data_IF_358702590440
#
_entry.id   IF_358702590440
#
_cell.length_a   1.000
_cell.length_b   1.000
_cell.length_c   1.000
_cell.angle_alpha   90.00
_cell.angle_beta   90.00
_cell.angle_gamma   90.00
#
_symmetry.space_group_name_H-M   'P 1'
#
loop_
_entity.id
_entity.type
_entity.pdbx_description
1 polymer ?
#
# COMPACT_ATOMS: atom_id res chain seq x y z
N UNK A 1 13.75 14.74 -11.10
CA UNK A 1 13.13 15.80 -11.68
C UNK A 1 13.24 17.21 -12.78
N UNK A 2 12.22 17.35 -13.35
CA UNK A 2 12.71 18.26 -14.19
C UNK A 2 11.63 19.97 -13.55
N UNK A 3 12.09 21.03 -13.50
CA UNK A 3 11.68 22.19 -13.03
C UNK A 3 10.85 22.03 -12.00
N UNK A 4 11.24 21.49 -10.56
CA UNK A 4 10.21 21.14 -9.43
C UNK A 4 8.92 19.78 -9.96
N UNK A 5 8.95 19.19 -10.68
CA UNK A 5 7.48 18.60 -10.98
C UNK A 5 8.25 17.05 -10.73
N UNK A 6 7.26 16.15 -10.01
CA UNK A 6 7.20 14.61 -10.07
C UNK A 6 5.86 14.13 -10.68
N UNK A 7 6.45 13.40 -11.67
CA UNK A 7 5.38 12.56 -12.34
C UNK A 7 4.51 10.88 -11.01
N UNK A 8 3.51 11.35 -10.89
CA UNK A 8 2.98 9.98 -10.02
C UNK A 8 2.44 9.07 -11.29
N UNK A 9 1.84 7.88 -10.76
CA UNK A 9 0.79 7.10 -11.26
C UNK A 9 0.10 6.33 -10.15
N UNK A 10 -0.96 6.15 -10.63
CA UNK A 10 -2.18 5.13 -9.84
C UNK A 10 -2.28 3.78 -10.73
N UNK A 11 -2.39 3.07 -10.22
CA UNK A 11 -2.02 1.67 -11.67
C UNK A 11 -3.08 0.99 -10.76
N UNK A 12 -3.82 0.48 -11.53
CA UNK A 12 -5.02 -0.81 -11.05
C UNK A 12 -4.75 -1.90 -12.00
N UNK A 13 -4.45 -2.63 -11.94
CA UNK A 13 -3.75 -4.22 -12.60
C UNK A 13 -4.88 -5.11 -12.84
N UNK A 14 -5.53 -5.91 -13.65
CA UNK A 14 -6.21 -7.16 -13.27
C UNK A 14 -5.84 -7.78 -12.07
N UNK A 15 -6.74 -8.63 -11.17
CA UNK A 15 -6.70 -9.14 -10.18
C UNK A 15 -7.80 -10.38 -10.14
N UNK A 16 -7.27 -11.44 -9.84
CA UNK A 16 -7.73 -12.57 -9.22
C UNK A 16 -7.75 -13.00 -7.67
N UNK A 17 -9.41 -13.32 -7.51
CA UNK A 17 -9.15 -13.39 -6.14
C UNK A 17 -8.19 -14.94 -5.92
N UNK A 18 -7.39 -14.66 -4.62
CA UNK A 18 -6.45 -15.68 -4.25
C UNK A 18 -5.60 -16.18 -4.95
N UNK A 19 -4.83 -15.86 -6.27
CA UNK A 19 -4.37 -15.97 -7.90
C UNK A 19 -3.06 -15.09 -7.10
N UNK A 20 -2.57 -15.33 -6.07
CA UNK A 20 -1.07 -14.46 -6.36
C UNK A 20 -0.39 -14.19 -6.96
N UNK A 21 -0.16 -15.38 -7.89
CA UNK A 21 1.41 -15.71 -8.87
C UNK A 21 0.49 -14.81 -10.38
N UNK A 22 -1.04 -14.65 -10.35
CA UNK A 22 -0.98 -13.61 -11.78
C UNK A 22 -1.16 -12.78 -11.41
N UNK A 23 -1.64 -12.19 -9.94
CA UNK A 23 -1.64 -10.75 -9.42
C UNK A 23 -0.56 -10.18 -9.40
N UNK A 24 0.99 -10.78 -8.57
CA UNK A 24 1.71 -10.48 -8.76
C UNK A 24 2.56 -10.16 -10.24
N UNK A 25 2.71 -11.05 -11.40
CA UNK A 25 2.83 -10.58 -12.55
C UNK A 25 2.41 -9.18 -13.24
N UNK A 26 1.09 -9.09 -12.99
CA UNK A 26 -0.07 -7.86 -13.54
C UNK A 26 0.84 -6.89 -12.92
N UNK A 27 1.35 -6.51 -11.59
CA UNK A 27 1.70 -5.67 -10.30
C UNK A 27 3.23 -5.71 -11.63
N UNK A 28 4.06 -6.56 -11.55
CA UNK A 28 5.13 -6.05 -12.25
C UNK A 28 4.83 -5.71 -13.67
N UNK A 29 4.26 -5.91 -14.33
CA UNK A 29 4.23 -5.34 -15.97
C UNK A 29 3.57 -3.84 -15.39
N UNK A 30 2.82 -3.74 -14.83
CA UNK A 30 2.22 -2.32 -14.60
C UNK A 30 3.11 -1.43 -13.59
N UNK A 31 4.17 -2.04 -13.07
CA UNK A 31 5.57 -0.92 -12.66
C UNK A 31 6.28 -1.02 -13.69
N UNK A 32 6.88 -2.10 -14.62
CA UNK A 32 7.58 -1.48 -16.11
C UNK A 32 6.81 -0.84 -16.68
N UNK A 33 5.36 -0.32 -16.81
CA UNK A 33 4.99 0.78 -17.72
C UNK A 33 4.73 1.53 -17.23
N UNK A 34 4.47 2.04 -15.81
CA UNK A 34 5.01 3.06 -14.97
C UNK A 34 6.23 3.09 -15.12
N UNK A 35 7.15 2.94 -15.14
CA UNK A 35 9.06 3.41 -15.41
C UNK A 35 9.06 3.88 -16.78
N UNK A 36 8.38 3.13 -17.70
CA UNK A 36 8.75 3.51 -19.40
C UNK A 36 7.98 4.81 -19.62
N UNK A 37 6.84 5.21 -18.59
CA UNK A 37 6.25 6.51 -18.69
C UNK A 37 7.09 7.48 -17.95
N UNK A 38 8.27 7.33 -16.89
CA UNK A 38 8.88 8.19 -16.45
C UNK A 38 8.37 8.67 -15.09
N UNK A 39 7.07 7.32 -14.54
CA UNK A 39 6.54 7.55 -12.67
C UNK A 39 7.71 7.83 -11.93
N UNK A 40 7.43 8.33 -10.96
CA UNK A 40 8.34 8.55 -9.62
C UNK A 40 7.79 7.76 -8.26
N UNK A 41 6.58 7.91 -8.34
CA UNK A 41 5.85 7.37 -7.70
C UNK A 41 4.45 6.35 -8.05
N UNK A 42 4.41 5.38 -7.60
CA UNK A 42 3.66 4.45 -8.03
C UNK A 42 2.85 3.64 -6.75
N UNK A 43 1.57 3.93 -6.96
CA UNK A 43 0.72 3.44 -6.24
C UNK A 43 -0.51 2.52 -6.56
N UNK A 44 -0.29 1.22 -6.15
CA UNK A 44 -1.51 -0.12 -6.03
C UNK A 44 -2.58 0.14 -5.17
N UNK A 45 -3.91 -0.89 -6.13
CA UNK A 45 -5.03 -1.03 -5.32
C UNK A 45 -4.37 -1.69 -3.34
N UNK A 46 -5.48 -1.24 -2.86
CA UNK A 46 -5.51 -2.30 -1.25
C UNK A 46 -5.54 -3.88 -1.59
N UNK A 47 -5.01 -4.49 -0.90
CA UNK A 47 -4.70 -5.97 -0.93
C UNK A 47 -4.54 -6.21 -2.42
N UNK A 48 -4.18 -5.82 -3.68
CA UNK A 48 -3.96 -5.69 -4.87
C UNK A 48 -3.19 -7.38 -4.62
N UNK A 49 -2.00 -7.81 -3.99
CA UNK A 49 -1.16 -8.96 -4.24
C UNK A 49 -2.11 -10.72 -3.75
N UNK A 50 -3.39 -10.06 -2.80
CA UNK A 50 -4.44 -11.48 -2.77
C UNK A 50 -5.81 -11.23 -3.77
N UNK A 51 -5.90 -10.03 -4.16
CA UNK A 51 -7.59 -9.50 -4.17
C UNK A 51 -7.95 -9.03 -2.64
N UNK A 52 -9.17 -7.84 -3.00
CA UNK A 52 -9.26 -7.86 -1.62
C UNK A 52 -10.48 -8.74 -0.66
N UNK A 53 -11.23 -9.28 -1.29
CA UNK A 53 -12.20 -10.26 -1.58
C UNK A 53 -12.12 -11.68 -1.21
N UNK A 54 -11.30 -11.83 -0.42
CA UNK A 54 -10.77 -13.22 -0.06
C UNK A 54 -11.12 -14.18 0.95
N UNK A 55 -12.04 -13.30 1.74
CA UNK A 55 -12.44 -13.33 2.93
C UNK A 55 -12.21 -14.59 3.88
N UNK A 56 -12.56 -15.91 4.04
CA UNK A 56 -12.10 -16.61 5.04
C UNK A 56 -10.71 -17.14 4.49
N UNK A 57 -10.16 -17.12 3.19
CA UNK A 57 -8.94 -17.28 3.17
C UNK A 57 -8.15 -16.44 3.81
N UNK A 58 -8.02 -15.66 3.59
CA UNK A 58 -6.82 -14.84 4.74
C UNK A 58 -7.00 -15.58 5.87
N UNK A 59 -7.41 -16.52 6.25
CA UNK A 59 -6.95 -17.38 7.32
C UNK A 59 -5.92 -18.49 7.23
N UNK A 60 -5.71 -19.29 5.91
CA UNK A 60 -5.20 -19.82 5.10
C UNK A 60 -3.34 -19.74 5.06
N UNK A 61 -2.91 -20.17 6.02
CA UNK A 61 -0.99 -19.80 5.66
C UNK A 61 -0.70 -20.13 4.46
N UNK A 62 -1.52 -21.09 3.46
CA UNK A 62 -0.42 -20.69 1.87
C UNK A 62 -0.98 -19.73 1.19
N UNK A 63 -2.28 -19.15 1.71
CA UNK A 63 -2.12 -17.79 0.85
C UNK A 63 -1.29 -16.90 1.76
N UNK A 64 -1.23 -16.49 2.79
CA UNK A 64 -0.46 -15.74 3.59
C UNK A 64 1.08 -15.76 3.44
N UNK A 65 1.63 -17.09 3.29
CA UNK A 65 3.08 -17.52 2.30
C UNK A 65 3.30 -16.96 1.35
N UNK A 66 2.15 -17.50 0.33
CA UNK A 66 2.74 -16.46 -1.32
C UNK A 66 2.31 -15.37 -1.43
N UNK A 67 1.77 -14.55 -0.37
CA UNK A 67 1.65 -13.18 -0.81
C UNK A 67 2.77 -12.57 0.14
N UNK A 68 3.37 -13.62 0.84
CA UNK A 68 4.95 -12.93 1.69
C UNK A 68 6.14 -12.75 0.41
N UNK A 69 6.02 -13.59 -0.12
CA UNK A 69 7.09 -14.43 -1.33
C UNK A 69 6.63 -13.45 -2.66
N UNK A 70 5.52 -13.63 -2.82
CA UNK A 70 4.87 -12.11 -3.81
C UNK A 70 5.60 -10.86 -3.03
N UNK A 71 5.53 -10.32 -2.47
CA UNK A 71 6.49 -9.31 -2.03
C UNK A 71 7.84 -8.93 -1.63
N UNK A 72 8.23 -9.95 -2.03
CA UNK A 72 10.27 -9.44 -1.82
C UNK A 72 10.27 -10.03 -3.41
N UNK A 73 9.65 -10.63 -4.41
CA UNK A 73 9.52 -10.57 -5.72
C UNK A 73 9.18 -8.83 -6.50
N UNK A 74 8.02 -8.83 -6.09
CA UNK A 74 7.89 -7.67 -6.33
C UNK A 74 9.08 -6.35 -5.99
N UNK A 75 9.58 -6.32 -4.94
CA UNK A 75 10.44 -5.38 -4.55
C UNK A 75 11.73 -5.92 -5.48
N UNK A 76 11.89 -6.46 -5.53
CA UNK A 76 13.28 -7.07 -6.16
C UNK A 76 13.39 -6.79 -7.69
N UNK A 77 11.55 -6.59 -8.40
CA UNK A 77 11.24 -6.01 -9.37
C UNK A 77 11.81 -4.03 -10.04
N UNK A 78 11.71 -3.76 -8.29
CA UNK A 78 12.25 -2.35 -8.44
C UNK A 78 13.76 -1.71 -8.46
N UNK A 79 14.20 -2.94 -8.35
CA UNK A 79 16.25 -2.72 -8.28
C UNK A 79 16.45 -1.83 -8.97
N UNK A 80 16.12 -1.81 -10.47
CA UNK A 80 16.54 -0.65 -11.58
C UNK A 80 16.12 0.67 -11.60
N UNK A 81 14.33 0.56 -10.78
CA UNK A 81 13.64 1.88 -11.09
C UNK A 81 13.80 2.55 -9.85
N UNK A 82 14.52 3.71 -10.64
CA UNK A 82 13.80 5.36 -9.47
C UNK A 82 12.55 5.49 -9.30
N UNK A 83 12.14 4.66 -8.44
CA UNK A 83 10.83 5.06 -8.55
C UNK A 83 10.34 4.32 -6.80
N UNK A 84 9.65 5.11 -6.14
CA UNK A 84 8.81 4.49 -5.29
C UNK A 84 7.66 4.16 -5.36
N UNK A 85 7.27 2.93 -4.86
CA UNK A 85 6.38 1.92 -4.95
C UNK A 85 5.68 1.55 -3.79
N UNK A 86 4.02 1.51 -3.99
CA UNK A 86 3.01 1.22 -2.89
C UNK A 86 2.26 0.01 -3.20
N UNK A 87 2.80 -0.76 -2.60
CA UNK A 87 1.34 -2.18 -2.85
C UNK A 87 0.81 -2.86 -1.70
N UNK A 88 -0.59 -2.89 -1.88
CA UNK A 88 -1.36 -3.41 -0.68
C UNK A 88 -1.25 -4.83 -0.76
N UNK A 89 -0.94 -5.92 0.73
CA UNK A 89 -0.86 -6.56 0.76
C UNK A 89 -1.43 -7.21 2.48
N UNK A 90 -1.86 -8.52 2.45
CA UNK A 90 -1.93 -8.95 3.51
C UNK A 90 -0.72 -9.29 4.41
N UNK A 91 -0.47 -8.69 5.75
CA UNK A 91 0.83 -8.83 6.34
C UNK A 91 0.60 -9.80 7.99
N UNK A 92 1.20 -10.69 8.47
CA UNK A 92 1.04 -11.57 9.25
C UNK A 92 2.18 -11.27 10.37
N UNK A 93 1.89 -10.28 11.26
CA UNK A 93 2.89 -10.23 12.46
C UNK A 93 2.34 -10.46 13.32
N UNK A 94 3.38 -11.50 14.32
CA UNK A 94 2.92 -11.99 15.69
C UNK A 94 1.88 -12.47 15.92
N UNK A 95 1.21 -13.43 15.03
CA UNK A 95 -0.04 -13.70 14.88
C UNK A 95 -1.23 -12.93 14.58
N UNK A 96 -0.88 -12.05 14.22
CA UNK A 96 -1.72 -10.90 13.82
C UNK A 96 -1.66 -10.48 12.40
N UNK A 97 -3.13 -10.37 11.68
CA UNK A 97 -3.07 -10.07 10.70
C UNK A 97 -3.62 -8.54 10.24
N UNK A 98 -2.45 -7.79 9.33
CA UNK A 98 -2.75 -6.36 9.09
C UNK A 98 -2.95 -6.41 7.37
N UNK A 99 -3.64 -5.36 7.36
CA UNK A 99 -4.14 -4.98 5.75
C UNK A 99 -2.76 -3.67 5.47
N UNK A 100 -2.22 -3.93 4.93
CA UNK A 100 -0.99 -3.27 4.71
C UNK A 100 -0.27 -2.24 3.29
N UNK A 101 0.27 -1.28 3.33
CA UNK A 101 0.58 -1.33 1.97
C UNK A 101 2.16 -1.24 2.16
N UNK A 102 2.99 -2.34 1.51
CA UNK A 102 4.25 -2.23 1.38
C UNK A 102 4.48 -1.41 0.92
N UNK A 103 5.75 -0.96 1.19
CA UNK A 103 6.56 0.18 0.20
C UNK A 103 7.90 0.07 -0.42
N UNK A 104 8.10 0.13 -1.38
CA UNK A 104 9.56 -0.75 -1.58
C UNK A 104 10.20 0.33 -2.46
N UNK A 105 11.11 0.71 -2.46
CA UNK A 105 12.72 1.50 -3.43
C UNK A 105 13.74 0.19 -3.48
N UNK A 106 14.28 0.44 -4.57
CA UNK A 106 15.60 -0.37 -5.18
C UNK A 106 15.72 -1.53 -4.66
N UNK A 107 14.79 -2.44 -4.43
CA UNK A 107 15.01 -3.76 -4.90
C UNK A 107 14.73 -4.04 -3.19
N UNK A 108 14.12 -3.50 -2.71
CA UNK A 108 14.00 -3.46 -1.19
C UNK A 108 12.67 -3.06 -0.34
N UNK A 109 12.10 -3.45 0.42
CA UNK A 109 11.17 -2.82 1.10
C UNK A 109 11.37 -2.17 2.26
N UNK A 110 10.99 -1.25 2.50
CA UNK A 110 11.33 -0.10 3.32
C UNK A 110 10.48 0.49 4.02
N UNK A 111 9.18 0.06 4.31
CA UNK A 111 8.06 0.12 5.12
C UNK A 111 6.71 -0.48 4.71
N UNK A 112 6.35 -0.43 5.99
CA UNK A 112 5.06 -1.53 5.92
C UNK A 112 3.99 -0.29 6.85
N UNK A 113 3.12 0.17 5.66
CA UNK A 113 2.29 1.61 6.25
C UNK A 113 0.84 0.47 6.78
N UNK A 114 0.54 0.53 7.54
CA UNK A 114 -0.69 -0.18 8.49
C UNK A 114 -1.80 0.63 8.18
N UNK A 115 -3.10 -0.25 8.08
CA UNK A 115 -4.37 0.00 7.85
C UNK A 115 -4.54 0.76 9.16
N UNK A 116 -5.06 1.86 9.54
CA UNK A 116 -5.82 2.10 10.80
C UNK A 116 -7.13 2.14 10.95
N UNK A 117 -8.22 2.41 9.86
CA UNK A 117 -9.49 2.30 10.40
C UNK A 117 -10.22 1.35 9.17
N UNK A 118 -10.79 0.10 10.20
CA UNK A 118 -10.89 -0.90 9.68
C UNK A 118 -13.00 -1.16 9.03
N UNK A 119 -12.82 -0.55 8.63
CA UNK A 119 -14.13 -0.87 8.00
C UNK A 119 -14.91 -1.92 8.06
N UNK A 120 -16.33 -2.11 9.02
CA UNK A 120 -17.18 -3.24 9.10
C UNK A 120 -19.02 -2.68 9.16
N UNK A 121 -19.45 -2.47 8.22
CA UNK A 121 -20.28 -2.08 8.24
C UNK A 121 -20.68 -2.04 6.55
N UNK A 122 -21.97 -2.63 6.30
CA UNK A 122 -22.47 -2.63 4.76
C UNK A 122 -21.75 -4.15 3.99
N UNK A 123 -21.16 -4.16 3.08
CA UNK A 123 -20.65 -4.94 2.25
C UNK A 123 -19.21 -5.20 3.26
N UNK A 124 -18.62 -3.86 3.74
CA UNK A 124 -17.07 -4.56 4.46
C UNK A 124 -17.58 -4.97 6.16
N UNK A 125 -16.46 -6.46 6.06
CA UNK A 125 -16.38 -6.73 7.01
C UNK A 125 -14.86 -7.18 7.52
N UNK A 126 -14.04 -6.33 7.66
CA UNK A 126 -12.54 -6.46 7.69
C UNK A 126 -11.94 -6.79 9.25
N UNK A 127 -12.94 -6.62 10.03
CA UNK A 127 -12.42 -6.66 11.53
C UNK A 127 -12.63 -8.31 11.84
N UNK A 128 -13.38 -8.98 11.01
CA UNK A 128 -12.89 -10.64 11.12
C UNK A 128 -11.53 -11.18 10.74
N UNK A 129 -11.25 -10.86 9.70
CA UNK A 129 -9.61 -11.08 9.28
C UNK A 129 -8.67 -9.78 10.02
N UNK A 130 -8.90 -9.21 9.63
CA UNK A 130 -7.64 -7.94 10.05
C UNK A 130 -7.69 -7.23 11.30
N UNK A 131 -6.69 -7.18 12.08
CA UNK A 131 -6.11 -5.96 12.99
C UNK A 131 -5.92 -4.82 12.99
N UNK A 132 -6.58 -3.84 13.49
CA UNK A 132 -5.85 -2.50 13.17
C UNK A 132 -4.53 -1.91 13.42
N UNK A 133 -3.91 -1.67 12.75
CA UNK A 133 -2.95 -0.75 12.88
C UNK A 133 -2.00 -0.46 14.14
N UNK A 134 -0.48 -0.69 14.45
CA UNK A 134 -0.51 -0.02 15.74
C UNK A 134 -0.71 1.44 16.10
N UNK A 135 -1.10 1.88 17.41
CA UNK A 135 -0.80 3.45 17.55
C UNK A 135 0.64 4.85 16.86
N UNK A 136 1.18 3.64 17.08
CA UNK A 136 3.08 4.72 16.78
C UNK A 136 3.62 3.72 15.73
N UNK A 137 4.26 3.74 15.11
CA UNK A 137 5.28 3.12 14.08
C UNK A 137 6.31 2.24 14.86
N UNK A 138 6.45 1.35 14.56
CA UNK A 138 7.57 0.27 15.32
C UNK A 138 8.52 -0.65 14.61
N UNK A 139 9.41 -1.05 14.71
CA UNK A 139 10.34 -1.85 13.84
C UNK A 139 9.82 -3.12 14.05
N UNK A 140 9.71 -4.25 12.79
CA UNK A 140 9.43 -5.86 12.64
C UNK A 140 10.45 -6.01 12.41
N UNK A 141 10.62 -7.72 12.35
CA UNK A 141 11.72 -8.38 11.58
C UNK A 141 10.89 -8.63 10.67
N UNK A 142 11.16 -8.62 9.26
CA UNK A 142 10.84 -9.29 7.95
C UNK A 142 11.75 -9.75 7.13
N UNK A 143 12.04 -11.21 7.01
CA UNK A 143 13.18 -11.49 5.89
C UNK A 143 14.80 -11.57 6.60
N UNK A 144 14.41 -11.32 8.11
CA UNK A 144 15.75 -10.76 8.72
C UNK A 144 16.22 -9.88 8.87
N UNK A 145 15.65 -8.61 7.98
CA UNK A 145 15.68 -7.45 8.04
C UNK A 145 14.33 -6.60 9.12
N UNK A 146 15.10 -5.50 9.85
CA UNK A 146 14.48 -4.81 10.77
C UNK A 146 13.97 -3.83 10.01
N UNK A 147 12.12 -3.42 9.48
CA UNK A 147 11.50 -2.65 8.43
C UNK A 147 10.54 -1.66 9.39
N UNK A 148 10.52 -0.26 9.38
CA UNK A 148 9.48 -0.19 10.06
C UNK A 148 7.89 -0.21 9.69
N UNK A 149 7.29 -0.21 10.50
CA UNK A 149 5.74 -0.71 10.26
C UNK A 149 4.76 0.04 11.18
N UNK A 150 3.86 0.81 10.49
CA UNK A 150 2.37 1.37 11.40
C UNK A 150 2.03 2.48 10.72
N UNK A 151 1.07 3.30 10.76
CA UNK A 151 0.62 4.14 10.20
C UNK A 151 2.11 5.25 10.14
N UNK A 152 1.47 6.27 9.47
CA UNK A 152 2.41 7.63 9.29
C UNK A 152 3.67 7.71 9.25
N UNK A 153 3.98 6.40 8.63
CA UNK A 153 5.83 7.08 8.20
C UNK A 153 5.66 7.46 7.00
N UNK A 154 6.40 8.74 7.12
CA UNK A 154 6.93 9.82 6.03
C UNK A 154 8.46 8.90 5.20
N UNK A 155 7.97 9.02 3.35
CA UNK A 155 9.64 8.71 2.70
C UNK A 155 9.66 9.99 2.14
N UNK A 156 10.94 10.20 2.53
CA UNK A 156 11.62 11.59 2.23
C UNK A 156 12.59 11.12 0.66
N UNK A 157 12.56 11.89 -0.25
CA UNK A 157 13.41 11.26 -1.59
C UNK A 157 15.10 12.27 -0.89
N UNK A 158 15.64 11.37 -1.36
CA UNK A 158 17.16 11.58 -1.17
C UNK A 158 17.35 12.55 -2.07
N UNK A 159 18.35 14.30 -1.64
CA UNK A 159 18.43 14.83 -2.57
C UNK A 159 17.07 15.92 -2.78
N UNK A 160 15.99 15.75 -2.16
CA UNK A 160 14.54 16.62 -2.48
C UNK A 160 13.77 16.56 -1.07
N UNK A 161 14.35 17.80 -0.77
CA UNK A 161 13.77 17.46 1.24
C UNK A 161 12.20 17.64 1.08
N UNK A 162 11.88 18.59 0.23
CA UNK A 162 10.15 19.15 -0.34
C UNK A 162 9.75 17.45 -0.41
N UNK A 163 9.77 16.70 -1.47
CA UNK A 163 9.62 15.36 -1.85
C UNK A 163 9.45 14.42 -0.46
N UNK A 164 8.53 14.43 0.46
CA UNK A 164 7.92 13.80 1.66
C UNK A 164 6.20 12.94 1.05
N UNK A 165 6.64 12.20 1.08
CA UNK A 165 5.14 10.63 0.77
C UNK A 165 4.91 10.07 1.89
N UNK A 166 3.69 9.96 1.90
CA UNK A 166 2.98 9.17 2.88
C UNK A 166 2.03 7.98 2.61
N UNK A 167 1.30 7.16 2.86
CA UNK A 167 0.52 6.19 3.08
C UNK A 167 -0.77 6.33 3.80
N UNK A 168 -1.94 6.37 3.33
CA UNK A 168 -2.71 5.81 4.04
C UNK A 168 -3.87 4.65 3.39
N UNK A 169 -4.65 3.73 3.65
CA UNK A 169 -5.43 2.33 2.97
C UNK A 169 -6.82 2.94 3.14
N UNK A 170 -7.25 2.87 2.02
CA UNK A 170 -8.68 3.49 2.05
C UNK A 170 -10.14 3.97 2.71
N UNK A 171 -10.15 3.53 3.62
CA UNK A 171 -10.82 3.57 4.97
C UNK A 171 -10.74 4.69 5.45
N UNK A 172 -9.23 5.02 5.51
CA UNK A 172 -8.48 5.94 6.35
C UNK A 172 -8.60 7.36 5.93
N UNK A 173 -8.70 6.98 4.53
CA UNK A 173 -9.31 8.74 4.11
C UNK A 173 -10.79 9.55 4.69
N UNK A 174 -11.68 8.42 4.76
CA UNK A 174 -12.93 8.58 5.24
C UNK A 174 -13.43 8.94 6.62
N UNK A 175 -12.25 8.73 6.97
CA UNK A 175 -12.57 8.94 8.72
C UNK A 175 -12.48 10.38 9.21
N UNK A 176 -13.05 10.81 10.39
CA UNK A 176 -12.79 11.95 10.59
C UNK A 176 -11.55 12.91 11.25
N UNK A 177 -10.89 12.29 11.29
CA UNK A 177 -9.06 12.64 11.36
C UNK A 177 -8.66 11.07 10.94
N UNK A 178 -8.27 11.76 9.40
CA UNK A 178 -7.50 11.01 8.55
C UNK A 178 -5.81 10.71 9.17
N UNK A 179 -5.25 9.22 8.93
CA UNK A 179 -4.11 9.76 9.36
C UNK A 179 -3.11 10.52 8.32
N UNK A 180 -3.52 10.80 7.33
CA UNK A 180 -2.74 11.93 6.43
C UNK A 180 -2.82 13.54 7.16
N UNK A 181 -3.89 13.37 7.71
CA UNK A 181 -3.83 15.29 8.51
C UNK A 181 -2.31 14.82 9.32
N UNK A 182 -2.24 14.02 9.65
CA UNK A 182 -0.96 13.82 10.79
C UNK A 182 0.33 13.95 10.02
N UNK A 183 0.17 13.35 9.41
CA UNK A 183 1.38 12.73 8.30
C UNK A 183 1.76 14.20 7.10
N UNK A 184 0.67 15.40 6.86
CA UNK A 184 0.42 16.49 6.67
C UNK A 184 1.27 17.41 7.46
N UNK A 185 0.91 17.12 8.76
CA UNK A 185 1.70 17.93 9.92
C UNK A 185 2.78 17.99 10.10
N UNK A 186 3.36 16.80 9.84
CA UNK A 186 4.60 16.41 9.71
C UNK A 186 5.52 16.36 8.62
N UNK A 187 4.62 17.04 8.08
CA UNK A 187 5.98 17.54 6.17
C UNK A 187 6.06 16.85 5.27
N UNK A 188 4.54 15.72 5.40
CA UNK A 188 4.47 14.66 3.95
C UNK A 188 3.65 16.06 3.06
N UNK A 189 4.55 16.21 1.68
CA UNK A 189 3.89 16.99 0.79
C UNK A 189 2.91 15.72 -0.51
N UNK A 190 3.03 14.87 -0.59
CA UNK A 190 2.59 13.99 -1.41
C UNK A 190 1.62 12.78 -0.57
N UNK A 191 0.61 12.72 -0.44
CA UNK A 191 -0.40 11.35 0.29
C UNK A 191 -0.93 10.31 -1.03
N UNK A 192 -0.50 9.62 -0.94
CA UNK A 192 -0.83 8.10 -1.35
C UNK A 192 -1.71 7.05 -1.17
N UNK A 193 -3.09 7.10 -1.65
CA UNK A 193 -4.04 6.48 -1.07
C UNK A 193 -4.82 5.21 -1.22
N UNK A 194 -3.82 3.41 -1.24
CA UNK A 194 -4.06 2.65 -1.56
C UNK A 194 -5.66 2.05 -1.10
N UNK A 195 -6.64 1.80 -2.29
CA UNK A 195 -7.85 1.34 -2.28
C UNK A 195 -8.55 0.85 -3.32
N UNK A 196 -9.31 -0.63 -2.50
CA UNK A 196 -9.98 -1.29 -2.90
C UNK A 196 -12.04 -0.88 -2.80
N UNK A 197 -11.71 0.17 -3.10
CA UNK A 197 -13.31 1.15 -2.70
C UNK A 197 -14.76 0.62 -3.52
N UNK A 198 -15.70 0.35 -3.55
CA UNK A 198 -16.89 -0.21 -4.04
C UNK A 198 -17.06 1.52 -4.95
N UNK A 199 -18.08 1.39 -5.95
CA UNK A 199 -17.68 2.16 -6.60
C UNK A 199 -19.26 2.64 -7.00
N UNK A 200 -20.12 3.55 -6.27
CA UNK A 200 -21.84 3.90 -6.22
C UNK A 200 -21.82 5.07 -7.07
N UNK A 201 -23.32 5.41 -7.20
CA UNK A 201 -23.58 6.64 -7.85
C UNK A 201 -23.40 7.89 -6.71
N UNK A 202 -22.74 8.72 -7.79
CA UNK A 202 -22.16 9.94 -6.91
C UNK A 202 -20.64 10.11 -5.91
N UNK A 203 -20.10 8.80 -6.10
CA UNK A 203 -19.52 8.98 -4.91
C UNK A 203 -17.89 9.48 -5.82
N UNK A 204 -17.97 9.37 -7.21
CA UNK A 204 -17.15 9.94 -7.94
C UNK A 204 -16.70 11.91 -7.25
N UNK A 205 -17.75 12.08 -7.49
CA UNK A 205 -18.07 14.25 -6.90
C UNK A 205 -18.01 13.97 -5.27
N UNK A 206 -17.81 12.83 -4.47
CA UNK A 206 -17.54 12.91 -2.94
C UNK A 206 -15.84 12.61 -2.86
N UNK A 207 -15.36 11.90 -3.99
CA UNK A 207 -13.65 11.25 -3.44
C UNK A 207 -12.96 12.62 -4.33
N UNK A 208 -13.52 13.57 -4.86
CA UNK A 208 -12.57 14.48 -5.43
C UNK A 208 -13.08 15.98 -4.43
N UNK A 209 -13.97 15.79 -3.42
CA UNK A 209 -14.46 16.86 -2.57
C UNK A 209 -13.32 16.26 -1.47
N UNK A 210 -12.56 15.50 -1.20
CA UNK A 210 -11.83 15.03 -0.59
C UNK A 210 -10.43 15.62 -0.14
#
# INVERSE_FOLDING_TARGET
>A
MKNGFVKVAAATPDIRVADVEFNTQNIINAMEEAQKNGAKILVFPELCVTGYTCSDLFDHSVLLKASRKALLEIAENTNDKDMLVFVGAPLEVNGKLYNVAAVMNQGEIIGFTTKTFLPNYGEFYEMRQFTPGPQTVREITFEGKKIPFGPQILFQAEGMEELVVAAEICEDVWSPVPPSIQAALEGATVIVNCSASDETIGKDTYRRAL
#
